data_IF_200690252720
#
_entry.id   IF_200690252720
#
_cell.length_a   1.000
_cell.length_b   1.000
_cell.length_c   1.000
_cell.angle_alpha   90.00
_cell.angle_beta   90.00
_cell.angle_gamma   90.00
#
_symmetry.space_group_name_H-M   'P 1'
#
loop_
_entity.id
_entity.type
_entity.pdbx_description
1 polymer ?
#
# COMPACT_ATOMS: atom_id res chain seq x y z
N UNK A 1 -48.05 -43.89 33.28
CA UNK A 1 -47.83 -43.74 32.00
C UNK A 1 -48.57 -42.05 31.68
N UNK A 2 -49.89 -41.73 31.87
CA UNK A 2 -50.32 -40.48 31.06
C UNK A 2 -48.85 -39.03 31.57
N UNK A 3 -48.49 -39.03 32.97
CA UNK A 3 -47.29 -38.30 33.27
C UNK A 3 -46.38 -38.26 32.47
N UNK A 4 -45.86 -39.31 32.03
CA UNK A 4 -44.61 -39.36 31.08
C UNK A 4 -44.66 -38.70 30.20
N UNK A 5 -45.69 -39.46 29.66
CA UNK A 5 -46.10 -38.66 28.08
C UNK A 5 -46.29 -36.84 28.47
N UNK A 6 -46.79 -36.64 28.99
CA UNK A 6 -47.00 -35.47 29.42
C UNK A 6 -45.81 -34.33 29.24
N UNK A 7 -44.70 -34.84 30.51
CA UNK A 7 -43.43 -34.60 30.07
C UNK A 7 -42.72 -34.47 28.90
N UNK A 8 -42.53 -35.69 28.02
CA UNK A 8 -42.25 -35.60 26.94
C UNK A 8 -42.49 -34.83 26.00
N UNK A 9 -43.69 -34.26 25.81
CA UNK A 9 -44.77 -33.13 24.93
C UNK A 9 -44.10 -32.51 25.55
N UNK A 10 -43.73 -31.67 26.73
CA UNK A 10 -43.78 -30.06 27.18
C UNK A 10 -41.97 -30.04 26.63
N UNK A 11 -41.12 -31.28 27.09
CA UNK A 11 -40.09 -30.89 26.48
C UNK A 11 -39.68 -30.91 24.82
N UNK A 12 -40.73 -31.46 24.45
CA UNK A 12 -40.38 -31.40 22.81
C UNK A 12 -40.98 -30.20 22.34
N UNK A 13 -41.62 -29.28 23.17
CA UNK A 13 -42.52 -28.41 22.87
C UNK A 13 -41.25 -27.12 23.30
N UNK A 14 -40.17 -27.43 24.15
CA UNK A 14 -39.44 -26.84 24.54
C UNK A 14 -37.97 -26.24 23.70
N UNK A 15 -37.95 -27.74 23.12
CA UNK A 15 -36.48 -27.79 22.50
C UNK A 15 -37.19 -27.09 20.65
N UNK A 16 -38.72 -27.57 20.44
CA UNK A 16 -39.20 -26.98 19.07
C UNK A 16 -39.07 -25.28 19.37
N UNK A 17 -39.21 -25.12 20.26
CA UNK A 17 -39.22 -23.19 20.67
C UNK A 17 -38.24 -22.70 20.44
N UNK A 18 -37.04 -23.51 21.30
CA UNK A 18 -35.62 -23.65 21.26
C UNK A 18 -35.03 -23.22 19.86
N UNK A 19 -35.43 -24.81 18.92
CA UNK A 19 -34.84 -24.19 17.57
C UNK A 19 -35.46 -23.27 16.56
N UNK A 20 -36.69 -22.68 17.20
CA UNK A 20 -37.77 -21.68 16.21
C UNK A 20 -36.95 -20.78 16.86
N UNK A 21 -36.44 -20.15 18.16
CA UNK A 21 -35.89 -19.04 18.64
C UNK A 21 -34.11 -19.19 17.92
N UNK A 22 -33.88 -20.28 17.29
CA UNK A 22 -32.19 -20.08 16.36
C UNK A 22 -32.31 -19.04 15.39
N UNK A 23 -32.37 -17.86 16.22
CA UNK A 23 -32.33 -16.66 15.26
C UNK A 23 -31.31 -17.38 13.73
N UNK A 24 -32.38 -17.30 12.85
CA UNK A 24 -31.71 -17.19 11.60
C UNK A 24 -30.70 -15.88 11.69
N UNK A 25 -29.51 -15.87 11.59
CA UNK A 25 -28.64 -14.51 11.33
C UNK A 25 -29.15 -14.56 9.80
N UNK A 26 -29.99 -13.22 9.98
CA UNK A 26 -30.63 -12.66 8.64
C UNK A 26 -29.17 -12.41 8.14
N UNK A 27 -28.43 -12.61 7.25
CA UNK A 27 -27.42 -12.43 6.34
C UNK A 27 -27.82 -11.11 5.97
N UNK A 28 -28.02 -9.85 6.44
CA UNK A 28 -27.53 -8.35 6.09
C UNK A 28 -26.80 -8.58 4.80
N UNK A 29 -27.56 -8.72 3.84
CA UNK A 29 -26.92 -8.12 2.35
C UNK A 29 -26.23 -7.04 2.08
N UNK A 30 -24.41 -7.05 2.02
CA UNK A 30 -23.85 -6.13 2.16
C UNK A 30 -23.94 -5.39 0.77
N UNK A 31 -25.19 -4.28 0.52
CA UNK A 31 -25.88 -3.32 -0.92
C UNK A 31 -24.86 -2.56 -1.43
N UNK A 32 -23.92 -2.09 -0.42
CA UNK A 32 -22.96 -1.00 -0.61
C UNK A 32 -21.90 -1.11 -2.30
N UNK A 33 -21.81 -0.31 -2.65
CA UNK A 33 -21.09 -0.55 -3.79
C UNK A 33 -20.03 -0.76 -3.63
N UNK A 34 -18.95 -1.86 -5.06
CA UNK A 34 -17.58 -2.58 -4.34
C UNK A 34 -16.69 -1.82 -5.22
N UNK A 35 -15.66 -1.23 -4.97
CA UNK A 35 -14.54 -0.76 -5.58
C UNK A 35 -13.13 -1.73 -5.31
N UNK A 36 -12.35 -2.01 -6.30
CA UNK A 36 -11.19 -2.29 -5.56
C UNK A 36 -9.92 -1.45 -6.09
N UNK A 37 -8.72 -1.81 -4.99
CA UNK A 37 -7.37 -1.43 -5.50
C UNK A 37 -6.28 -2.24 -5.40
N UNK A 38 -5.17 -1.92 -6.27
CA UNK A 38 -3.94 -3.10 -6.45
C UNK A 38 -3.45 -3.14 -5.40
N UNK A 39 -2.82 -2.16 -4.84
CA UNK A 39 -1.98 -2.18 -3.54
C UNK A 39 -2.38 -1.57 -2.39
N UNK A 40 -1.91 -1.84 -1.04
CA UNK A 40 -1.92 -1.57 0.65
C UNK A 40 -2.17 0.02 0.38
N UNK A 41 -0.85 0.39 0.24
CA UNK A 41 -0.80 2.48 0.15
C UNK A 41 -2.42 2.77 -0.44
N UNK A 42 -2.80 1.97 -1.53
CA UNK A 42 -4.09 2.90 -2.31
C UNK A 42 -4.74 2.37 -1.85
N UNK A 43 -4.76 1.25 -1.53
CA UNK A 43 -6.39 0.87 -0.41
C UNK A 43 -6.76 1.48 0.83
N UNK A 44 -5.44 1.95 1.74
CA UNK A 44 -5.63 2.70 2.75
C UNK A 44 -6.03 4.35 2.31
N UNK A 45 -5.91 4.73 1.06
CA UNK A 45 -6.18 6.29 0.60
C UNK A 45 -7.43 5.81 0.31
N UNK A 46 -8.21 5.70 -0.34
CA UNK A 46 -9.34 4.90 -1.22
C UNK A 46 -10.33 4.94 0.28
N UNK A 47 -9.84 3.90 1.12
CA UNK A 47 -10.45 3.42 2.30
C UNK A 47 -10.92 5.12 3.02
N UNK A 48 -10.12 5.59 3.37
CA UNK A 48 -9.90 7.00 3.93
C UNK A 48 -10.62 7.90 2.99
N UNK A 49 -10.81 7.71 2.06
CA UNK A 49 -12.16 8.58 1.22
C UNK A 49 -13.40 8.10 1.38
N UNK A 50 -13.56 7.03 1.02
CA UNK A 50 -15.07 6.14 0.54
C UNK A 50 -15.42 6.01 1.95
N UNK A 51 -14.81 5.96 3.11
CA UNK A 51 -15.44 5.59 4.65
C UNK A 51 -16.19 4.21 4.59
N UNK A 52 -17.43 4.78 5.00
CA UNK A 52 -18.13 2.97 5.14
C UNK A 52 -19.79 3.16 4.35
N UNK A 53 -19.49 4.52 3.44
CA UNK A 53 -20.50 4.52 2.45
C UNK A 53 -20.24 3.59 0.88
N UNK A 54 -19.04 2.82 0.67
CA UNK A 54 -18.63 2.07 -0.08
C UNK A 54 -17.70 0.96 0.25
N UNK A 55 -17.72 -0.19 0.05
CA UNK A 55 -17.16 -1.27 0.08
C UNK A 55 -15.40 -1.32 -0.67
N UNK A 56 -14.70 -1.22 0.19
CA UNK A 56 -12.84 -0.98 -0.98
C UNK A 56 -12.37 -2.53 -0.42
N UNK A 57 -11.70 -3.02 -1.70
CA UNK A 57 -11.33 -4.61 -1.74
C UNK A 57 -10.00 -4.06 -2.14
N UNK A 58 -8.87 -5.03 -1.44
CA UNK A 58 -7.28 -4.80 -1.54
C UNK A 58 -7.31 -6.00 -2.16
N UNK A 59 -6.48 -5.44 -3.78
CA UNK A 59 -6.20 -6.97 -4.42
C UNK A 59 -5.43 -7.82 -4.29
N UNK A 60 -4.03 -7.12 -3.90
CA UNK A 60 -2.55 -7.60 -3.98
C UNK A 60 -2.78 -8.10 -2.08
N UNK A 61 -2.50 -9.41 -1.60
CA UNK A 61 -1.93 -9.76 -0.09
C UNK A 61 -0.89 -8.71 0.36
N UNK A 62 -1.28 -8.31 1.78
CA UNK A 62 0.04 -7.63 2.48
C UNK A 62 1.16 -8.74 2.30
N UNK A 63 1.78 -7.98 1.70
CA UNK A 63 3.79 -8.15 1.81
C UNK A 63 3.71 -8.97 0.72
N UNK A 64 3.32 -8.75 -0.43
CA UNK A 64 3.52 -9.00 -1.70
C UNK A 64 4.11 -8.39 -2.34
N UNK A 65 5.07 -8.34 -3.79
CA UNK A 65 5.57 -7.43 -4.35
C UNK A 65 4.76 -7.18 -5.56
N UNK A 66 4.29 -6.21 -5.87
CA UNK A 66 3.58 -5.50 -6.84
C UNK A 66 4.27 -6.22 -8.23
N UNK A 67 5.41 -6.04 -8.12
CA UNK A 67 6.11 -6.27 -10.08
C UNK A 67 6.11 -8.01 -9.97
N UNK A 68 5.71 -9.11 -8.75
CA UNK A 68 5.79 -10.28 -8.98
C UNK A 68 4.57 -11.37 -8.77
N UNK A 69 3.58 -10.06 -8.60
CA UNK A 69 2.60 -10.82 -8.04
C UNK A 69 1.83 -11.42 -9.28
N UNK A 70 0.92 -12.78 -9.05
CA UNK A 70 0.21 -13.48 -10.27
C UNK A 70 -1.14 -13.42 -9.56
N UNK A 71 -2.35 -12.86 -9.99
CA UNK A 71 -4.01 -13.12 -9.57
C UNK A 71 -4.20 -14.65 -9.80
N UNK A 72 -4.54 -15.16 -8.59
CA UNK A 72 -5.22 -16.45 -8.70
C UNK A 72 -6.66 -16.56 -9.22
N UNK A 73 -6.92 -17.83 -9.91
CA UNK A 73 -8.18 -17.61 -10.11
C UNK A 73 -9.61 -17.92 -9.12
N UNK A 74 -8.87 -18.11 -8.29
CA UNK A 74 -10.00 -17.66 -6.75
C UNK A 74 -10.27 -16.02 -6.50
N UNK A 75 -9.27 -15.32 -6.53
CA UNK A 75 -8.98 -14.16 -6.28
C UNK A 75 -10.47 -13.39 -7.26
N UNK A 76 -10.48 -14.01 -8.87
CA UNK A 76 -11.77 -13.23 -9.08
C UNK A 76 -12.88 -13.70 -8.89
N UNK A 77 -13.12 -14.62 -7.86
CA UNK A 77 -14.79 -14.97 -7.84
C UNK A 77 -14.45 -14.34 -6.18
N UNK A 78 -13.50 -13.58 -5.72
CA UNK A 78 -13.73 -12.95 -4.12
C UNK A 78 -13.81 -11.65 -4.58
N UNK A 79 -13.45 -10.94 -5.67
CA UNK A 79 -13.39 -9.90 -6.19
C UNK A 79 -15.11 -9.60 -6.91
N UNK A 80 -16.17 -10.54 -7.10
CA UNK A 80 -17.30 -10.27 -7.72
C UNK A 80 -17.99 -9.15 -7.14
N UNK A 81 -18.37 -8.60 -8.25
CA UNK A 81 -19.34 -7.34 -7.95
C UNK A 81 -18.00 -6.17 -7.95
N UNK A 82 -17.11 -6.19 -8.22
CA UNK A 82 -15.98 -5.10 -8.25
C UNK A 82 -16.67 -4.13 -9.93
N UNK A 83 -16.70 -2.76 -9.20
CA UNK A 83 -17.20 -1.88 -11.04
C UNK A 83 -15.43 -1.47 -10.99
N UNK A 84 -15.08 -1.05 -9.84
CA UNK A 84 -13.92 -0.41 -10.32
C UNK A 84 -12.62 -0.74 -9.73
N UNK A 85 -11.74 -0.78 -10.37
CA UNK A 85 -10.00 -0.99 -9.96
C UNK A 85 -9.34 0.10 -9.82
N UNK A 86 -8.76 1.25 -8.92
CA UNK A 86 -7.94 1.96 -8.35
C UNK A 86 -6.43 1.42 -9.13
N UNK A 87 -5.64 1.59 -9.61
CA UNK A 87 -4.48 1.33 -10.16
C UNK A 87 -3.56 2.32 -10.41
N UNK A 88 -2.04 2.13 -10.31
CA UNK A 88 -0.80 2.72 -10.03
C UNK A 88 -0.28 3.31 -11.64
N UNK A 89 -0.33 1.67 -12.49
CA UNK A 89 0.19 1.78 -13.90
C UNK A 89 1.47 1.48 -14.08
N UNK A 90 2.07 2.29 -15.20
CA UNK A 90 3.65 2.29 -15.43
C UNK A 90 4.31 0.87 -15.30
N UNK A 91 3.86 -0.26 -15.09
CA UNK A 91 4.09 -1.42 -15.00
C UNK A 91 4.23 -2.30 -13.33
N UNK A 92 3.96 -1.43 -12.43
CA UNK A 92 4.01 -1.96 -11.00
C UNK A 92 2.78 -2.88 -11.51
N UNK A 93 1.51 -2.84 -11.74
CA UNK A 93 0.51 -3.39 -11.35
C UNK A 93 -0.63 -3.59 -12.64
N UNK A 94 0.34 -3.77 -13.66
CA UNK A 94 -0.62 -3.84 -15.10
C UNK A 94 -1.06 -5.58 -15.09
N UNK A 95 -1.14 -6.11 -14.31
CA UNK A 95 -2.01 -7.41 -14.16
C UNK A 95 -3.64 -7.27 -13.33
N UNK A 96 -3.97 -5.83 -12.97
CA UNK A 96 -4.82 -5.26 -13.19
C UNK A 96 -5.77 -5.13 -14.15
N UNK A 97 -5.41 -5.00 -15.49
CA UNK A 97 -5.89 -4.86 -16.20
C UNK A 97 -6.81 -6.60 -16.43
N UNK A 98 -6.16 -7.82 -16.47
CA UNK A 98 -6.75 -8.67 -16.64
C UNK A 98 -7.60 -8.92 -15.69
N UNK A 99 -7.62 -8.57 -14.60
CA UNK A 99 -8.40 -8.45 -13.47
C UNK A 99 -9.85 -7.94 -13.92
N UNK A 100 -9.66 -6.74 -14.02
CA UNK A 100 -10.43 -6.07 -14.32
C UNK A 100 -11.22 -6.45 -16.01
N UNK A 101 -10.62 -6.71 -17.01
CA UNK A 101 -11.59 -7.33 -18.35
C UNK A 101 -12.19 -8.58 -17.58
N UNK A 102 -11.28 -9.67 -16.75
CA UNK A 102 -12.83 -10.61 -16.63
C UNK A 102 -13.75 -10.14 -15.67
N UNK A 103 -13.97 -9.54 -14.87
CA UNK A 103 -14.69 -8.79 -14.07
C UNK A 103 -15.62 -7.83 -14.44
N UNK A 104 -15.12 -7.54 -15.72
CA UNK A 104 -16.00 -6.10 -16.70
C UNK A 104 -15.94 -5.22 -15.62
N UNK A 105 -14.87 -4.82 -14.77
CA UNK A 105 -14.69 -3.51 -14.27
C UNK A 105 -13.59 -2.46 -14.68
N UNK A 106 -13.98 -0.85 -14.68
CA UNK A 106 -12.57 -0.07 -15.43
C UNK A 106 -11.34 -0.03 -14.46
N UNK A 107 -10.80 0.07 -15.15
CA UNK A 107 -9.23 0.59 -14.56
C UNK A 107 -9.57 2.00 -14.12
N UNK A 108 -8.97 2.90 -12.90
CA UNK A 108 -8.74 3.99 -13.03
C UNK A 108 -7.32 4.43 -12.24
N UNK A 109 -6.39 4.75 -13.14
CA UNK A 109 -4.87 5.44 -13.00
C UNK A 109 -4.91 6.74 -12.12
N UNK A 110 -4.55 6.14 -10.79
CA UNK A 110 -4.25 7.64 -9.91
C UNK A 110 -3.49 8.57 -9.87
N UNK A 111 -2.96 8.46 -11.17
CA UNK A 111 -1.94 9.35 -11.61
C UNK A 111 -2.15 11.45 -12.13
N UNK A 112 -3.42 11.70 -12.18
CA UNK A 112 -3.57 12.78 -12.39
C UNK A 112 -3.38 13.75 -11.75
N UNK A 113 -2.71 14.65 -12.34
CA UNK A 113 -1.91 16.01 -11.96
C UNK A 113 -0.68 15.97 -11.16
N UNK A 114 -0.29 14.72 -11.28
CA UNK A 114 1.11 14.18 -10.46
C UNK A 114 1.99 14.32 -11.31
N UNK A 115 3.36 14.83 -11.17
CA UNK A 115 4.64 15.59 -11.76
C UNK A 115 5.55 13.78 -12.01
N UNK A 116 5.52 13.07 -12.92
CA UNK A 116 6.09 11.78 -13.10
C UNK A 116 7.64 11.61 -13.46
N UNK A 117 8.35 11.25 -12.74
CA UNK A 117 9.57 11.35 -12.83
C UNK A 117 10.13 10.32 -14.17
N UNK A 118 10.70 10.34 -15.30
CA UNK A 118 11.34 9.92 -15.94
C UNK A 118 12.28 9.57 -16.21
N UNK A 119 12.64 7.80 -16.17
CA UNK A 119 14.21 7.54 -15.71
C UNK A 119 14.27 6.80 -17.33
N UNK A 120 15.65 5.98 -16.99
CA UNK A 120 15.81 5.23 -18.54
C UNK A 120 14.92 4.01 -18.71
N UNK A 121 14.28 3.69 -17.90
CA UNK A 121 13.47 2.79 -18.16
C UNK A 121 11.93 2.93 -18.40
N UNK A 122 11.82 4.08 -18.13
CA UNK A 122 10.70 4.78 -18.46
C UNK A 122 9.78 5.70 -17.30
N UNK A 123 8.64 5.69 -17.35
CA UNK A 123 8.23 6.53 -15.99
C UNK A 123 8.15 5.27 -14.42
N UNK A 124 8.67 6.34 -13.77
CA UNK A 124 9.01 5.70 -12.37
C UNK A 124 7.55 5.58 -11.72
N UNK A 125 6.97 4.09 -11.31
CA UNK A 125 5.45 4.13 -11.07
C UNK A 125 5.12 4.39 -8.97
N UNK A 126 6.52 5.00 -8.72
CA UNK A 126 6.63 5.09 -7.05
C UNK A 126 6.28 6.15 -6.54
N UNK A 127 5.39 6.73 -7.05
CA UNK A 127 4.94 7.94 -6.96
C UNK A 127 3.61 8.05 -5.71
N UNK A 128 3.10 6.77 -5.79
CA UNK A 128 2.63 6.90 -3.87
C UNK A 128 3.31 7.03 -2.50
N UNK A 129 4.69 6.19 -3.26
CA UNK A 129 5.39 7.34 -1.90
C UNK A 129 6.06 8.83 -1.70
N UNK A 130 5.18 9.55 -1.41
CA UNK A 130 5.44 10.73 -1.29
C UNK A 130 4.06 11.62 -0.58
N UNK A 131 4.22 11.75 0.27
CA UNK A 131 2.87 12.77 1.01
C UNK A 131 2.56 13.95 0.38
N UNK A 132 3.03 14.64 -0.74
CA UNK A 132 2.40 15.47 -1.86
C UNK A 132 1.88 14.56 -2.45
N UNK A 133 2.02 13.47 -3.55
CA UNK A 133 1.44 12.44 -4.48
C UNK A 133 0.11 11.74 -3.63
N UNK A 134 0.18 11.93 -2.16
CA UNK A 134 -0.65 11.36 -1.40
C UNK A 134 -2.10 12.05 -1.73
N UNK A 135 -1.59 13.43 -1.78
CA UNK A 135 -2.42 14.27 -1.32
C UNK A 135 -3.57 14.58 -2.61
N UNK A 136 -2.60 14.38 -3.83
CA UNK A 136 -2.68 14.44 -5.17
C UNK A 136 -3.94 13.39 -5.48
N UNK A 137 -3.46 12.13 -5.14
CA UNK A 137 -4.03 10.54 -4.88
C UNK A 137 -5.51 10.98 -4.30
N UNK A 138 -5.30 11.21 -3.41
CA UNK A 138 -6.68 11.61 -2.08
C UNK A 138 -7.56 12.24 -2.75
N UNK A 139 -7.32 13.19 -4.04
CA UNK A 139 -8.23 14.10 -4.70
C UNK A 139 -8.44 13.51 -5.85
N UNK A 140 -7.84 13.22 -6.64
CA UNK A 140 -8.37 12.16 -7.94
C UNK A 140 -9.30 11.16 -7.51
N UNK A 141 -8.92 10.00 -6.62
CA UNK A 141 -10.18 9.67 -5.63
C UNK A 141 -11.17 10.17 -5.50
N UNK A 142 -11.47 10.97 -4.81
CA UNK A 142 -12.46 11.67 -4.38
C UNK A 142 -13.16 12.26 -5.42
N UNK A 143 -12.90 12.82 -6.16
CA UNK A 143 -12.84 13.77 -7.52
C UNK A 143 -13.95 12.43 -8.41
N UNK A 144 -13.22 10.93 -8.61
CA UNK A 144 -13.63 10.07 -9.16
C UNK A 144 -14.73 9.56 -8.37
N UNK A 145 -14.86 9.40 -7.34
CA UNK A 145 -15.91 8.77 -6.19
C UNK A 145 -16.99 9.58 -6.07
N UNK A 146 -16.85 11.12 -6.74
CA UNK A 146 -18.25 11.60 -6.59
C UNK A 146 -19.10 11.82 -8.14
N UNK A 147 -17.69 11.65 -8.69
CA UNK A 147 -18.70 11.76 -9.98
C UNK A 147 -19.41 10.07 -10.53
N UNK A 148 -18.95 9.04 -9.70
CA UNK A 148 -19.35 7.77 -9.94
C UNK A 148 -21.14 7.46 -8.97
N UNK A 149 -20.87 8.27 -7.41
CA UNK A 149 -21.65 8.05 -6.41
C UNK A 149 -21.66 9.38 -5.61
N UNK A 150 -23.01 10.23 -6.65
CA UNK A 150 -22.85 11.45 -6.27
C UNK A 150 -23.89 12.17 -4.92
N UNK A 151 -24.90 10.76 -4.59
CA UNK A 151 -25.15 10.63 -3.11
C UNK A 151 -24.46 10.63 -2.10
N UNK A 152 -23.47 10.08 -2.37
CA UNK A 152 -22.30 10.16 -0.76
C UNK A 152 -20.93 11.37 -1.07
N UNK A 153 -21.21 12.49 -1.96
CA UNK A 153 -20.40 13.37 -2.59
C UNK A 153 -20.29 13.78 -1.01
N UNK A 154 -21.06 14.77 -0.11
CA UNK A 154 -20.67 15.12 1.07
C UNK A 154 -19.99 14.07 2.38
N UNK A 155 -20.16 13.04 2.31
CA UNK A 155 -18.88 12.25 2.53
C UNK A 155 -17.82 12.41 2.45
N UNK A 156 -17.23 11.65 1.29
CA UNK A 156 -16.21 11.77 0.63
C UNK A 156 -15.57 13.11 0.63
N UNK A 157 -16.68 14.69 0.09
CA UNK A 157 -15.39 15.37 0.60
C UNK A 157 -15.39 15.81 1.84
N UNK A 158 -15.88 15.62 2.97
CA UNK A 158 -15.66 15.57 4.26
C UNK A 158 -14.16 14.70 4.85
N UNK A 159 -14.60 13.09 4.29
CA UNK A 159 -13.28 12.54 4.45
C UNK A 159 -11.95 12.70 3.55
N UNK A 160 -12.08 13.52 2.46
CA UNK A 160 -10.98 13.65 1.97
C UNK A 160 -10.05 14.56 2.57
N UNK A 161 -11.32 15.66 2.97
CA UNK A 161 -10.57 16.86 3.98
C UNK A 161 -10.00 16.54 5.26
N UNK A 162 -10.50 15.43 5.94
CA UNK A 162 -9.73 15.34 7.19
C UNK A 162 -8.52 14.40 7.00
N UNK A 163 -8.38 13.41 6.04
CA UNK A 163 -7.31 13.22 5.51
C UNK A 163 -6.26 13.94 5.26
N UNK A 164 -6.62 15.20 4.14
CA UNK A 164 -5.74 15.91 3.69
C UNK A 164 -4.73 16.78 4.93
N UNK A 165 -5.61 17.03 5.98
CA UNK A 165 -5.36 17.40 7.29
C UNK A 165 -4.24 16.32 7.72
N UNK A 166 -4.50 14.95 8.14
CA UNK A 166 -3.75 14.15 8.79
C UNK A 166 -2.19 13.88 8.01
N UNK A 167 -2.22 14.11 6.82
CA UNK A 167 -1.26 13.94 5.64
C UNK A 167 -0.11 15.19 6.03
N UNK A 168 -0.64 16.25 5.89
CA UNK A 168 -0.01 17.54 6.47
C UNK A 168 0.72 17.62 7.97
N UNK A 169 0.23 17.11 8.62
CA UNK A 169 0.97 16.92 10.00
C UNK A 169 1.56 16.04 9.64
N UNK A 170 1.67 14.71 9.37
CA UNK A 170 2.42 13.75 9.22
C UNK A 170 3.79 14.46 8.39
N UNK A 171 3.28 15.30 7.18
CA UNK A 171 4.54 15.55 6.91
C UNK A 171 5.63 16.31 7.35
N UNK A 172 4.68 16.96 8.29
CA UNK A 172 5.99 18.23 8.88
C UNK A 172 6.31 17.26 9.68
N UNK A 173 5.72 16.59 10.38
CA UNK A 173 7.10 15.59 11.71
C UNK A 173 8.00 15.01 10.68
N UNK A 174 7.72 14.50 9.68
CA UNK A 174 8.62 13.81 8.78
C UNK A 174 9.51 14.59 8.44
N UNK A 175 9.82 16.10 7.84
CA UNK A 175 10.56 16.86 7.52
C UNK A 175 11.05 17.61 8.71
N UNK A 176 10.53 17.20 9.95
CA UNK A 176 10.97 17.66 11.32
C UNK A 176 11.96 16.85 11.58
N UNK A 177 11.95 15.19 11.60
CA UNK A 177 12.43 14.04 11.78
C UNK A 177 14.11 14.46 11.11
N UNK A 178 13.88 14.59 9.55
CA UNK A 178 14.92 14.60 8.81
C UNK A 178 15.89 15.65 8.80
N UNK A 179 15.37 16.68 9.29
CA UNK A 179 16.17 17.85 10.01
C UNK A 179 16.79 17.60 10.94
N UNK A 180 16.16 17.61 12.03
CA UNK A 180 16.73 17.40 13.51
C UNK A 180 18.04 16.12 13.71
N UNK A 181 17.17 14.95 12.77
CA UNK A 181 18.00 13.94 13.73
C UNK A 181 18.92 12.70 12.14
N UNK A 182 18.69 13.61 11.33
CA UNK A 182 19.45 12.87 10.19
C UNK A 182 20.83 13.80 9.74
N UNK A 183 22.23 13.33 9.82
CA UNK A 183 23.45 14.32 9.65
C UNK A 183 23.57 14.08 8.53
N UNK A 184 23.25 13.42 7.47
CA UNK A 184 23.46 13.33 6.25
C UNK A 184 22.31 12.96 5.23
N UNK A 185 22.18 13.55 3.84
CA UNK A 185 20.52 13.59 3.39
C UNK A 185 20.97 12.63 2.02
N UNK A 186 22.51 11.97 2.25
CA UNK A 186 22.38 11.08 1.20
C UNK A 186 22.13 9.32 1.42
N UNK A 187 21.64 8.77 0.89
CA UNK A 187 20.76 7.85 1.19
C UNK A 187 21.26 6.62 0.03
N UNK A 188 21.84 5.15 0.02
CA UNK A 188 21.60 4.21 -1.22
C UNK A 188 20.35 3.24 -0.16
N UNK A 189 19.58 2.79 -1.92
CA UNK A 189 18.37 1.69 -1.53
C UNK A 189 18.86 0.61 -2.59
N UNK A 190 17.99 -0.65 -1.69
CA UNK A 190 18.35 -1.77 -2.75
C UNK A 190 17.30 -1.71 -3.84
N UNK A 191 16.78 -1.21 -4.13
CA UNK A 191 15.66 -1.19 -5.08
C UNK A 191 15.63 0.33 -5.59
N UNK A 192 15.38 0.98 -6.85
CA UNK A 192 14.88 2.09 -7.27
C UNK A 192 13.41 2.28 -7.33
N UNK A 193 13.07 2.66 -6.34
CA UNK A 193 11.60 2.98 -5.83
C UNK A 193 11.58 4.35 -5.19
N UNK A 194 12.65 5.02 -4.56
CA UNK A 194 12.73 5.70 -3.38
C UNK A 194 12.76 7.85 -3.95
N UNK A 195 12.79 7.55 -5.81
CA UNK A 195 12.77 8.97 -5.77
C UNK A 195 11.97 10.35 -5.50
N UNK A 196 10.28 9.58 -5.08
CA UNK A 196 9.15 10.69 -4.98
C UNK A 196 9.40 10.68 -3.28
N UNK A 197 9.55 9.71 -2.53
CA UNK A 197 10.02 9.92 -0.86
C UNK A 197 10.90 10.94 -0.55
N UNK A 198 12.02 10.58 -1.38
CA UNK A 198 13.49 11.24 -1.34
C UNK A 198 13.75 12.52 -1.38
N UNK A 199 12.82 13.09 -2.72
CA UNK A 199 12.32 14.61 -3.18
C UNK A 199 11.42 15.34 -2.36
N UNK A 200 10.32 14.57 -1.47
CA UNK A 200 9.59 15.19 -0.88
C UNK A 200 10.32 15.55 0.47
N UNK A 201 11.30 14.51 1.36
CA UNK A 201 11.90 14.93 2.32
C UNK A 201 13.17 15.74 2.44
N UNK A 202 13.57 15.98 1.26
CA UNK A 202 15.52 16.80 0.68
C UNK A 202 16.10 16.06 0.80
N UNK A 203 15.87 14.44 1.01
CA UNK A 203 16.62 13.52 1.40
C UNK A 203 17.26 13.19 -0.87
N UNK A 204 18.44 12.69 -0.67
CA UNK A 204 19.24 12.50 -1.71
C UNK A 204 19.18 10.92 -2.19
N UNK A 205 18.84 10.17 -2.97
CA UNK A 205 19.34 8.39 -3.98
C UNK A 205 20.84 8.77 -4.27
N UNK A 206 21.71 8.80 -3.77
CA UNK A 206 23.20 8.58 -4.55
C UNK A 206 23.25 7.25 -5.41
N UNK A 207 22.77 6.04 -4.81
CA UNK A 207 22.87 5.16 -5.52
C UNK A 207 21.76 4.29 -5.04
N UNK A 208 21.65 2.97 -5.89
CA UNK A 208 21.09 2.26 -6.12
C UNK A 208 21.75 0.65 -6.23
N UNK A 209 21.08 -0.43 -5.28
CA UNK A 209 22.31 -1.51 -5.28
C UNK A 209 21.62 -2.47 -6.82
N UNK A 210 20.74 -2.38 -6.95
CA UNK A 210 19.63 -3.13 -8.09
C UNK A 210 19.12 -1.86 -8.84
N UNK A 211 19.64 -1.29 -9.86
CA UNK A 211 18.95 -0.14 -10.47
C UNK A 211 17.61 -0.61 -11.62
N UNK A 212 17.21 -1.44 -11.72
CA UNK A 212 16.41 -1.96 -12.46
C UNK A 212 15.83 -3.24 -11.92
N UNK A 213 14.28 -3.38 -11.11
CA UNK A 213 13.95 -4.39 -10.63
C UNK A 213 14.35 -5.42 -11.32
N UNK A 214 14.80 -6.49 -10.53
CA UNK A 214 15.10 -8.12 -10.42
C UNK A 214 16.15 -8.20 -11.54
N UNK A 215 17.02 -6.89 -11.78
CA UNK A 215 18.39 -7.08 -12.82
C UNK A 215 19.30 -7.36 -12.00
N UNK A 216 20.46 -8.18 -11.70
CA UNK A 216 21.55 -8.26 -11.02
C UNK A 216 22.57 -6.77 -11.73
N UNK A 217 23.05 -6.60 -10.79
CA UNK A 217 23.64 -5.42 -11.05
C UNK A 217 25.38 -5.75 -11.61
N UNK A 218 25.55 -5.32 -13.03
CA UNK A 218 26.79 -5.25 -13.26
C UNK A 218 28.40 -5.17 -12.39
N UNK A 219 29.27 -5.87 -12.88
CA UNK A 219 30.44 -5.88 -11.68
C UNK A 219 31.32 -4.21 -11.45
N UNK A 220 31.25 -3.53 -13.49
CA UNK A 220 31.51 -2.37 -13.14
C UNK A 220 30.52 -1.21 -12.16
N UNK A 221 29.42 -1.33 -12.15
CA UNK A 221 27.85 -0.65 -11.79
C UNK A 221 28.27 -0.75 -10.24
N UNK A 222 28.61 -2.30 -9.86
CA UNK A 222 29.08 -2.57 -7.98
C UNK A 222 30.34 -1.55 -7.57
N UNK A 223 31.28 -1.33 -8.90
CA UNK A 223 32.56 -0.72 -8.82
C UNK A 223 32.00 0.68 -8.38
N UNK A 224 31.13 1.47 -8.86
CA UNK A 224 30.94 2.44 -9.32
C UNK A 224 30.12 3.30 -7.97
N UNK A 225 29.43 2.31 -8.03
CA UNK A 225 28.73 2.19 -6.30
C UNK A 225 29.34 2.25 -5.44
N UNK A 226 30.76 1.28 -4.89
CA UNK A 226 31.40 1.35 -3.80
C UNK A 226 32.09 2.74 -3.91
N UNK A 227 31.83 3.60 -4.74
CA UNK A 227 33.32 4.75 -5.35
C UNK A 227 32.25 5.96 -4.69
N UNK A 228 31.04 5.59 -4.85
CA UNK A 228 29.91 6.35 -4.64
C UNK A 228 29.69 6.38 -3.00
N UNK A 229 29.60 5.52 -2.87
CA UNK A 229 29.58 4.99 -0.94
C UNK A 229 30.46 5.63 -0.25
N UNK A 230 31.98 5.62 -0.63
CA UNK A 230 32.98 6.14 -0.17
C UNK A 230 33.04 7.64 -0.06
N UNK A 231 32.58 8.03 -1.14
CA UNK A 231 32.51 9.65 -1.42
C UNK A 231 31.62 10.45 -0.69
N UNK A 232 30.60 9.70 -0.25
CA UNK A 232 29.27 10.05 0.37
C UNK A 232 29.15 10.17 1.82
N UNK A 233 30.14 9.36 2.29
CA UNK A 233 30.50 8.43 4.12
C UNK A 233 29.25 7.61 4.41
N UNK A 234 28.48 6.98 3.51
CA UNK A 234 27.46 6.10 3.89
C UNK A 234 28.09 5.09 4.33
N UNK A 235 27.02 5.05 5.17
CA UNK A 235 26.74 4.18 6.20
C UNK A 235 25.99 2.63 6.49
N UNK A 236 24.81 2.84 5.48
CA UNK A 236 23.50 1.63 5.84
C UNK A 236 22.93 1.38 4.16
N UNK A 237 22.56 0.67 4.15
CA UNK A 237 21.93 0.33 2.44
C UNK A 237 20.78 0.07 2.97
N UNK A 238 19.63 0.46 2.42
CA UNK A 238 17.75 0.27 2.79
C UNK A 238 17.68 -0.36 2.03
N UNK A 239 17.33 -1.66 2.34
CA UNK A 239 16.53 -2.63 2.03
C UNK A 239 14.92 -2.51 2.06
N UNK A 240 14.19 -3.63 1.59
CA UNK A 240 12.49 -3.52 1.35
C UNK A 240 12.15 -4.99 2.12
N UNK A 241 11.20 -5.43 2.81
CA UNK A 241 10.78 -5.84 3.93
C UNK A 241 10.38 -7.47 2.59
N UNK A 242 10.07 -7.34 1.36
CA UNK A 242 9.54 -8.15 0.12
C UNK A 242 10.44 -8.67 -0.66
N UNK A 243 11.78 -8.01 -0.40
CA UNK A 243 13.39 -8.60 -0.81
C UNK A 243 14.33 -9.47 0.12
N UNK A 244 14.76 -10.38 -0.78
CA UNK A 244 15.79 -11.62 -0.26
C UNK A 244 16.96 -10.41 -0.01
N UNK A 245 17.49 -10.91 1.45
CA UNK A 245 19.07 -10.44 1.84
C UNK A 245 19.99 -11.27 1.46
N UNK A 246 19.76 -12.57 0.69
CA UNK A 246 20.71 -13.23 0.49
C UNK A 246 21.49 -13.02 -1.15
N UNK A 247 20.46 -11.72 -1.71
CA UNK A 247 20.89 -10.97 -2.97
C UNK A 247 21.62 -9.83 -2.56
N UNK A 248 22.05 -8.92 -1.81
CA UNK A 248 23.30 -8.25 -1.11
C UNK A 248 24.25 -8.72 0.09
N UNK A 249 23.43 -9.70 0.85
CA UNK A 249 24.51 -9.70 2.22
C UNK A 249 25.95 -9.71 1.56
N UNK A 250 26.64 -10.30 0.59
CA UNK A 250 27.84 -10.81 0.76
C UNK A 250 28.35 -8.37 0.26
N UNK A 251 27.90 -8.05 -0.44
CA UNK A 251 28.08 -6.59 -0.87
C UNK A 251 28.25 -6.34 0.51
N UNK A 252 27.55 -5.71 1.15
CA UNK A 252 27.07 -5.31 2.65
C UNK A 252 27.74 -5.13 3.67
N UNK A 253 28.31 -6.97 3.74
CA UNK A 253 29.57 -7.67 5.19
C UNK A 253 31.10 -6.71 4.26
N UNK A 254 31.21 -6.74 2.65
CA UNK A 254 32.10 -6.68 2.80
C UNK A 254 32.47 -4.97 2.37
N UNK A 255 31.84 -3.93 2.64
CA UNK A 255 32.02 -2.83 2.19
C UNK A 255 31.22 -2.03 3.90
N UNK A 256 31.28 -3.23 5.16
CA UNK A 256 30.98 -2.60 6.57
C UNK A 256 29.81 -1.48 6.61
N UNK A 257 28.73 -1.82 5.50
CA UNK A 257 27.38 -1.48 6.02
C UNK A 257 26.85 -2.08 6.87
N UNK A 258 25.94 -1.06 6.97
CA UNK A 258 24.30 -1.37 8.05
C UNK A 258 23.61 -1.87 7.29
N UNK A 259 22.20 -2.76 7.70
CA UNK A 259 21.66 -2.97 6.93
C UNK A 259 19.96 -2.03 7.56
N UNK A 260 19.29 -0.95 6.95
CA UNK A 260 18.17 -0.52 6.89
C UNK A 260 16.88 -1.14 6.11
N UNK A 261 16.07 -0.72 6.96
CA UNK A 261 14.59 -0.83 6.26
C UNK A 261 13.71 0.09 5.53
N UNK A 262 12.77 0.14 4.28
CA UNK A 262 12.26 0.97 3.90
C UNK A 262 11.24 0.44 3.33
N UNK A 263 10.10 0.39 3.42
CA UNK A 263 8.95 -0.60 3.28
C UNK A 263 8.08 0.09 2.05
N UNK A 264 7.93 0.01 1.12
CA UNK A 264 7.01 0.69 -0.12
C UNK A 264 5.74 -0.11 -0.03
N UNK A 265 5.27 -0.96 0.70
CA UNK A 265 4.03 -1.51 0.73
C UNK A 265 2.79 -1.21 1.77
N UNK A 266 3.63 -1.91 3.38
CA UNK A 266 3.14 -2.01 4.54
C UNK A 266 1.69 -2.64 4.51
N UNK A 267 1.13 -2.40 5.75
CA UNK A 267 -0.20 -3.41 5.50
C UNK A 267 0.02 -4.43 6.85
N UNK A 268 1.35 -3.95 7.42
CA UNK A 268 1.23 -5.31 8.45
C UNK A 268 1.27 -4.40 9.83
N UNK A 269 1.35 -5.07 10.78
CA UNK A 269 0.47 -4.81 12.01
C UNK A 269 1.12 -3.80 13.22
N UNK A 270 2.29 -3.26 12.32
CA UNK A 270 2.54 -1.74 12.66
C UNK A 270 2.88 -1.04 11.61
N UNK A 271 2.29 -1.24 10.27
CA UNK A 271 1.94 -0.49 9.44
C UNK A 271 0.99 -0.56 8.92
N UNK A 272 -0.39 0.08 9.66
CA UNK A 272 -1.64 -0.66 9.06
C UNK A 272 -2.43 0.47 8.75
N UNK A 273 -1.62 1.57 8.51
CA UNK A 273 -1.94 3.17 7.64
C UNK A 273 -1.08 3.55 6.63
N UNK A 274 -1.07 3.87 5.43
CA UNK A 274 -0.49 4.94 4.91
C UNK A 274 0.55 5.76 5.69
N UNK A 275 0.19 6.53 6.93
CA UNK A 275 0.70 7.56 7.69
C UNK A 275 1.51 7.02 8.14
N UNK A 276 1.13 5.49 8.60
CA UNK A 276 1.97 5.00 9.24
C UNK A 276 3.42 4.40 9.07
N UNK A 277 2.88 4.23 7.56
CA UNK A 277 4.11 3.12 6.59
C UNK A 277 5.09 4.39 6.33
N UNK A 278 4.73 5.79 5.57
CA UNK A 278 5.26 6.76 5.88
C UNK A 278 6.16 7.38 6.62
N UNK A 279 5.80 7.66 8.14
CA UNK A 279 6.37 7.84 9.17
C UNK A 279 7.63 6.84 9.56
N UNK A 280 7.06 5.73 9.66
CA UNK A 280 7.95 3.96 10.13
C UNK A 280 9.31 4.19 9.01
N UNK A 281 8.89 4.85 8.09
CA UNK A 281 10.07 4.86 6.62
C UNK A 281 11.11 6.04 7.14
N UNK A 282 10.64 7.16 7.76
CA UNK A 282 11.46 8.46 8.17
C UNK A 282 12.56 7.91 9.18
N UNK A 283 11.55 7.37 10.21
CA UNK A 283 12.15 6.89 11.42
C UNK A 283 13.51 5.41 11.07
N UNK A 284 13.36 5.34 10.37
CA UNK A 284 13.97 4.27 9.78
C UNK A 284 15.42 4.50 9.27
N UNK A 285 15.12 5.53 8.84
CA UNK A 285 16.45 6.82 7.76
C UNK A 285 17.13 7.62 9.18
N UNK A 286 16.07 8.15 10.31
CA UNK A 286 16.63 8.69 11.64
C UNK A 286 17.25 7.75 12.68
N UNK A 287 17.18 6.53 12.82
CA UNK A 287 17.51 5.77 13.41
C UNK A 287 18.89 4.88 12.77
N UNK A 288 19.16 4.92 11.75
CA UNK A 288 20.04 4.42 10.89
C UNK A 288 21.04 5.10 9.98
N UNK A 289 21.89 6.26 10.23
CA UNK A 289 22.50 7.29 9.73
C UNK A 289 23.49 7.66 10.92
#
# INVERSE_FOLDING_TARGET
MKKLLMVLLIFGAVIAALILNLDSEEIVSDDRPVIATTIFPLYDIVQNIAGDSIRVELIMPVGASPHTFEPSASLLRDLKGVSVIYAIGYGSDDWASVIGENLGAEIVTVDSDIDLHQTNDGIDPHYWLSFTNANIIAKTVRDDLNARFPEYTYDFDHNASLYTLSLQEVNQEALRLITEEVDSNNIITLHDAWYYFANDLGLNVVGTFEPSGGREPTPQYLIDLIETIDESDIITLYTEPQLSEEAFDTFVHDNNLSVGYLDPIGGTADKMSFIDLMLSNVQSIANNQ
#
